data_IF_803364246127
#
_entry.id   IF_803364246127
#
_cell.length_a   1.000
_cell.length_b   1.000
_cell.length_c   1.000
_cell.angle_alpha   90.00
_cell.angle_beta   90.00
_cell.angle_gamma   90.00
#
_symmetry.space_group_name_H-M   'P 1'
#
loop_
_entity.id
_entity.type
_entity.pdbx_description
1 polymer ?
#
# COMPACT_ATOMS: atom_id res chain seq x y z
N UNK A 1 21.08 -18.42 14.86
CA UNK A 1 19.32 -17.78 15.49
C UNK A 1 19.05 -16.45 14.66
N UNK A 2 17.83 -16.75 13.38
CA UNK A 2 17.60 -15.43 13.46
C UNK A 2 16.13 -15.34 14.17
N UNK A 3 16.11 -14.04 14.88
CA UNK A 3 14.61 -14.21 15.72
C UNK A 3 13.52 -13.71 14.30
N UNK A 4 13.67 -13.67 12.97
CA UNK A 4 12.73 -13.09 12.38
C UNK A 4 11.61 -11.90 12.65
N UNK A 5 10.82 -11.79 12.62
CA UNK A 5 9.79 -10.44 12.97
C UNK A 5 9.65 -9.91 11.58
N UNK A 6 9.80 -10.18 10.63
CA UNK A 6 9.41 -9.47 9.50
C UNK A 6 8.51 -9.69 8.58
N UNK A 7 7.49 -8.74 7.44
CA UNK A 7 6.54 -8.70 7.03
C UNK A 7 6.86 -8.85 5.43
N UNK A 8 7.20 -10.22 4.64
CA UNK A 8 7.81 -10.85 3.48
C UNK A 8 6.68 -11.55 2.83
N UNK A 9 5.70 -10.17 2.16
CA UNK A 9 4.99 -10.58 1.19
C UNK A 9 4.38 -9.71 -0.03
N UNK A 10 4.11 -9.57 -1.05
CA UNK A 10 3.89 -8.33 -1.88
C UNK A 10 4.56 -7.99 -2.77
N UNK A 11 6.16 -8.58 -2.97
CA UNK A 11 6.82 -8.23 -3.37
C UNK A 11 7.02 -9.14 -4.44
N UNK A 12 7.06 -8.14 -5.97
CA UNK A 12 6.44 -8.88 -7.08
C UNK A 12 7.02 -8.23 -8.65
N UNK A 13 7.58 -8.75 -8.95
CA UNK A 13 8.45 -7.89 -10.40
C UNK A 13 7.61 -8.24 -11.69
N UNK A 14 7.13 -6.97 -12.50
CA UNK A 14 6.53 -7.47 -13.55
C UNK A 14 5.38 -8.63 -13.80
N UNK A 15 4.62 -8.37 -12.92
CA UNK A 15 3.27 -9.20 -12.65
C UNK A 15 3.40 -10.91 -12.15
N UNK A 16 4.54 -11.35 -11.94
CA UNK A 16 5.35 -12.00 -10.87
C UNK A 16 5.33 -12.30 -9.72
N UNK A 17 4.88 -12.78 -8.56
CA UNK A 17 4.69 -12.53 -7.20
C UNK A 17 5.90 -13.12 -6.34
N UNK A 18 7.21 -12.69 -6.69
CA UNK A 18 8.50 -13.93 -5.90
C UNK A 18 8.40 -12.28 -3.97
N UNK A 19 7.78 -13.02 -3.36
CA UNK A 19 7.78 -12.70 -2.03
C UNK A 19 9.51 -12.62 -1.77
N UNK A 20 9.94 -13.88 -1.95
CA UNK A 20 11.61 -13.56 -1.84
C UNK A 20 12.57 -14.35 -3.32
N UNK A 21 13.68 -13.79 -3.72
CA UNK A 21 14.06 -14.28 -4.65
C UNK A 21 15.62 -13.97 -3.87
N UNK A 22 16.26 -15.25 -3.83
CA UNK A 22 17.61 -15.55 -3.33
C UNK A 22 19.03 -15.55 -4.51
N UNK A 23 19.13 -14.31 -5.37
CA UNK A 23 19.95 -14.39 -6.06
C UNK A 23 21.35 -14.88 -6.03
N UNK A 24 22.10 -15.27 -4.46
CA UNK A 24 23.00 -15.95 -4.30
C UNK A 24 23.48 -17.01 -4.31
N UNK A 25 24.56 -17.78 -4.43
CA UNK A 25 24.92 -19.41 -3.88
C UNK A 25 24.68 -19.38 -2.41
N UNK A 26 24.17 -18.33 -1.90
CA UNK A 26 24.71 -18.22 -0.20
C UNK A 26 23.73 -18.59 0.24
N UNK A 27 23.01 -19.33 1.12
CA UNK A 27 21.87 -19.78 2.31
C UNK A 27 21.25 -18.57 2.87
N UNK A 28 20.12 -18.54 2.77
CA UNK A 28 19.18 -17.16 3.60
C UNK A 28 18.52 -17.95 4.90
N UNK A 29 18.56 -17.39 6.26
CA UNK A 29 17.93 -17.56 6.99
C UNK A 29 16.76 -16.87 7.12
N UNK A 30 15.52 -17.17 7.03
CA UNK A 30 13.92 -16.36 6.73
C UNK A 30 12.77 -16.92 7.80
N UNK A 31 13.58 -17.66 8.35
CA UNK A 31 12.69 -18.53 10.06
C UNK A 31 11.78 -17.26 10.87
N UNK A 32 11.07 -17.89 11.32
CA UNK A 32 10.25 -16.83 12.12
C UNK A 32 9.66 -15.65 11.44
N UNK A 33 9.38 -15.56 10.06
CA UNK A 33 8.55 -14.13 9.11
C UNK A 33 7.36 -14.76 8.91
N UNK A 34 6.77 -13.45 8.55
CA UNK A 34 4.99 -13.34 8.38
C UNK A 34 5.32 -13.32 6.47
N UNK A 35 4.63 -14.34 5.82
CA UNK A 35 4.63 -14.23 4.40
C UNK A 35 3.26 -13.69 3.97
N UNK A 36 2.28 -13.48 4.71
CA UNK A 36 0.71 -12.64 4.49
C UNK A 36 0.02 -13.98 4.29
N UNK A 37 0.14 -15.75 4.72
CA UNK A 37 -0.08 -17.13 4.70
C UNK A 37 0.42 -17.33 6.00
N UNK A 38 0.01 -18.53 5.99
CA UNK A 38 0.56 -19.73 7.22
C UNK A 38 0.45 -21.16 6.03
N UNK A 39 -0.20 -20.91 5.37
CA UNK A 39 0.20 -21.87 4.04
C UNK A 39 1.43 -22.42 3.93
N UNK A 40 2.20 -23.18 3.72
CA UNK A 40 3.58 -23.59 3.72
C UNK A 40 3.84 -23.63 1.92
N UNK A 41 2.83 -24.61 1.57
CA UNK A 41 2.65 -24.53 -0.20
C UNK A 41 2.99 -23.40 -0.73
N UNK A 42 1.78 -22.27 0.18
CA UNK A 42 1.87 -21.25 -0.71
C UNK A 42 3.12 -19.70 -0.78
N UNK A 43 3.76 -20.13 0.48
CA UNK A 43 4.96 -19.60 0.92
C UNK A 43 6.04 -20.12 0.37
N UNK A 44 5.94 -21.25 -0.40
CA UNK A 44 7.10 -22.12 -1.19
C UNK A 44 7.20 -21.45 -2.82
N UNK A 45 6.16 -21.04 -2.46
CA UNK A 45 5.07 -20.96 -4.40
C UNK A 45 6.09 -19.52 -4.66
N UNK A 46 6.09 -18.56 -3.90
CA UNK A 46 6.48 -17.12 -3.53
C UNK A 46 7.65 -17.15 -3.63
N UNK A 47 8.88 -17.81 -3.10
CA UNK A 47 10.38 -17.97 -3.04
C UNK A 47 10.92 -18.57 -4.14
N UNK A 48 11.91 -17.65 -4.23
CA UNK A 48 13.09 -18.60 -5.65
C UNK A 48 14.11 -18.64 -5.05
N UNK A 49 14.71 -20.16 -5.26
CA UNK A 49 15.70 -20.60 -4.26
C UNK A 49 16.12 -21.91 -4.96
N UNK A 50 17.08 -22.63 -3.90
CA UNK A 50 17.56 -24.07 -4.34
C UNK A 50 16.65 -24.88 -5.36
N UNK A 51 15.54 -25.10 -4.67
CA UNK A 51 14.68 -25.95 -5.30
C UNK A 51 14.61 -25.90 -7.02
N UNK A 52 14.36 -24.49 -7.14
CA UNK A 52 13.83 -23.99 -7.93
C UNK A 52 15.12 -23.62 -9.38
N UNK A 53 16.26 -23.62 -8.98
CA UNK A 53 17.77 -23.32 -9.13
C UNK A 53 18.78 -23.65 -8.54
N UNK A 54 19.86 -24.89 -8.64
CA UNK A 54 20.56 -25.31 -7.68
C UNK A 54 21.84 -24.71 -8.17
N UNK A 55 22.07 -23.18 -8.51
CA UNK A 55 23.31 -22.77 -8.55
C UNK A 55 22.84 -21.46 -7.64
N UNK A 56 21.66 -21.94 -7.01
CA UNK A 56 21.23 -20.76 -5.80
C UNK A 56 21.13 -21.12 -4.52
N UNK A 57 21.08 -20.14 -3.28
CA UNK A 57 21.39 -20.84 -2.01
C UNK A 57 19.98 -21.33 -1.46
N UNK A 58 19.52 -22.37 -0.65
CA UNK A 58 18.73 -22.47 0.10
C UNK A 58 17.95 -21.60 1.26
N UNK A 59 16.61 -21.16 0.77
CA UNK A 59 15.55 -20.45 1.95
C UNK A 59 15.62 -21.46 2.77
N UNK A 60 15.72 -20.51 4.19
CA UNK A 60 14.77 -21.71 5.07
C UNK A 60 13.91 -21.19 5.79
N UNK A 61 12.71 -20.91 5.28
CA UNK A 61 12.28 -20.27 5.71
C UNK A 61 10.90 -20.44 6.88
N UNK A 62 10.74 -21.84 7.33
CA UNK A 62 10.30 -22.73 8.31
C UNK A 62 11.18 -22.02 10.09
N UNK A 63 10.40 -22.22 10.93
CA UNK A 63 8.95 -22.27 10.73
C UNK A 63 8.38 -20.24 10.48
N UNK A 64 6.82 -20.51 10.21
CA UNK A 64 6.36 -19.04 9.40
C UNK A 64 5.61 -18.65 11.03
N UNK A 65 6.03 -17.64 11.06
CA UNK A 65 5.31 -16.54 11.99
C UNK A 65 3.89 -16.29 11.70
N UNK A 66 2.88 -16.39 12.88
CA UNK A 66 1.91 -15.78 12.67
C UNK A 66 1.55 -14.48 11.85
N UNK A 67 0.80 -13.72 11.44
CA UNK A 67 0.71 -12.08 11.31
C UNK A 67 1.02 -11.76 12.82
N UNK A 68 1.79 -10.81 12.47
CA UNK A 68 1.97 -10.08 13.89
C UNK A 68 0.50 -9.70 14.20
N UNK A 69 0.77 -10.00 15.82
CA UNK A 69 -0.92 -9.22 16.68
C UNK A 69 -0.18 -7.80 17.41
N UNK A 70 0.23 -6.61 16.11
CA UNK A 70 0.23 -5.78 16.48
C UNK A 70 -1.59 -5.09 16.60
N UNK A 71 -1.99 -5.02 17.63
CA UNK A 71 -3.08 -4.74 18.30
C UNK A 71 -4.50 -5.03 16.90
N UNK A 72 -4.71 -6.31 16.52
CA UNK A 72 -5.89 -6.86 15.67
C UNK A 72 -6.57 -5.70 16.06
N UNK A 73 -7.15 -4.66 15.32
CA UNK A 73 -8.27 -4.20 15.47
C UNK A 73 -9.05 -5.85 14.93
N UNK A 74 -10.53 -5.95 15.70
CA UNK A 74 -10.36 -7.05 15.01
C UNK A 74 -11.18 -6.78 13.76
N UNK A 75 -11.59 -7.87 12.78
CA UNK A 75 -12.11 -7.85 11.79
C UNK A 75 -13.51 -7.65 11.44
N UNK A 76 -13.43 -6.14 11.56
CA UNK A 76 -14.16 -5.17 11.22
C UNK A 76 -13.99 -5.60 9.52
N UNK A 77 -14.97 -6.05 8.72
CA UNK A 77 -14.61 -6.29 7.41
C UNK A 77 -13.85 -4.90 6.76
N UNK A 78 -13.19 -4.71 6.67
CA UNK A 78 -12.19 -3.48 6.30
C UNK A 78 -12.95 -3.26 4.72
N UNK A 79 -13.87 -2.49 4.48
CA UNK A 79 -14.35 -2.17 3.38
C UNK A 79 -13.08 -0.88 3.05
N UNK A 80 -12.58 -1.05 3.16
CA UNK A 80 -11.57 0.06 3.34
C UNK A 80 -11.36 1.03 1.60
N UNK A 81 -12.01 2.21 1.97
CA UNK A 81 -11.83 3.38 0.66
C UNK A 81 -10.46 3.07 0.41
N UNK A 82 -10.42 2.66 -1.10
CA UNK A 82 -9.02 2.51 -1.88
C UNK A 82 -8.53 3.98 -2.38
N UNK A 83 -7.96 4.76 -2.43
CA UNK A 83 -7.46 6.20 -2.80
C UNK A 83 -6.70 6.13 -3.78
N UNK A 84 -6.49 6.38 -4.75
CA UNK A 84 -5.37 6.72 -5.64
C UNK A 84 -4.83 7.83 -5.84
N UNK A 85 -3.87 8.42 -6.26
CA UNK A 85 -3.55 9.95 -6.21
C UNK A 85 -3.00 9.73 -7.35
N UNK A 86 -2.46 10.38 -8.15
CA UNK A 86 -1.48 10.79 -9.55
C UNK A 86 -2.07 11.71 -10.24
N UNK A 87 -0.71 12.62 -11.02
CA UNK A 87 0.47 12.24 -10.46
C UNK A 87 1.06 13.02 -9.10
N UNK A 88 1.46 12.23 -8.48
CA UNK A 88 2.66 12.52 -7.08
C UNK A 88 3.74 11.89 -7.35
N UNK A 89 4.85 13.22 -6.83
CA UNK A 89 4.68 14.55 -7.18
C UNK A 89 3.78 15.00 -7.97
N UNK A 90 3.75 16.44 -8.41
CA UNK A 90 2.93 17.22 -9.17
C UNK A 90 2.83 18.79 -8.82
N UNK A 91 2.78 19.99 -10.05
CA UNK A 91 3.45 21.04 -9.65
C UNK A 91 2.09 21.87 -9.73
N UNK A 92 1.01 20.86 -9.90
CA UNK A 92 -0.59 22.08 -9.75
C UNK A 92 -1.70 21.76 -9.57
N UNK A 93 -2.18 20.47 -10.24
CA UNK A 93 -3.13 19.68 -9.97
C UNK A 93 -2.90 18.31 -10.25
N UNK A 94 -3.78 17.58 -9.45
CA UNK A 94 -3.86 15.68 -9.34
C UNK A 94 -5.21 15.07 -9.77
N UNK A 95 -5.22 14.27 -9.71
CA UNK A 95 -6.12 13.02 -9.75
C UNK A 95 -6.30 11.98 -8.72
N UNK A 96 -7.42 12.00 -8.31
CA UNK A 96 -7.96 11.25 -6.82
C UNK A 96 -8.99 10.29 -7.33
N UNK A 97 -8.74 9.15 -7.56
CA UNK A 97 -9.57 7.89 -7.80
C UNK A 97 -9.75 7.16 -6.82
N UNK A 98 -11.24 6.80 -6.57
CA UNK A 98 -11.80 6.21 -5.57
C UNK A 98 -12.43 5.47 -5.74
N UNK A 99 -12.42 4.02 -5.00
CA UNK A 99 -12.93 2.40 -4.79
C UNK A 99 -13.32 2.47 -3.96
N UNK A 100 -14.94 1.59 -3.89
CA UNK A 100 -15.27 1.79 -2.24
C UNK A 100 -16.15 0.11 -2.65
N UNK A 101 -16.01 -0.84 -1.75
CA UNK A 101 -16.92 -1.73 -2.16
C UNK A 101 -18.06 -1.33 -1.90
N UNK A 102 -18.76 -0.80 -1.04
CA UNK A 102 -20.13 0.11 -0.56
C UNK A 102 -20.65 0.69 -1.88
N UNK A 103 -20.74 0.17 -3.23
CA UNK A 103 -21.27 0.89 -4.20
C UNK A 103 -23.10 0.76 -4.41
N UNK A 104 -23.59 1.40 -3.50
CA UNK A 104 -25.21 1.14 -3.53
C UNK A 104 -25.82 2.28 -3.20
N UNK A 105 -24.68 3.26 -2.60
CA UNK A 105 -25.52 4.70 -2.35
C UNK A 105 -24.23 5.60 -2.69
N UNK A 106 -23.99 6.57 -3.79
CA UNK A 106 -23.23 7.20 -3.66
C UNK A 106 -22.32 8.71 -3.16
N UNK A 107 -22.12 8.91 -1.47
CA UNK A 107 -22.14 10.02 -1.26
C UNK A 107 -20.97 10.34 -2.06
N UNK A 108 -21.02 12.31 -2.53
CA UNK A 108 -20.00 12.31 -2.84
C UNK A 108 -18.96 12.78 -2.06
N UNK A 109 -17.64 12.45 -1.88
CA UNK A 109 -16.30 12.51 -1.18
C UNK A 109 -16.43 13.72 -0.55
N UNK A 110 -15.74 13.84 0.12
CA UNK A 110 -15.33 15.46 0.46
C UNK A 110 -13.85 15.73 0.37
N UNK A 111 -13.40 16.53 -0.07
CA UNK A 111 -12.15 16.61 -0.69
C UNK A 111 -11.38 17.95 0.30
N UNK A 112 -10.45 17.77 0.85
CA UNK A 112 -10.22 18.82 1.69
C UNK A 112 -8.30 18.71 1.78
N UNK A 113 -7.47 19.80 1.21
CA UNK A 113 -5.91 19.83 1.58
C UNK A 113 -5.54 20.56 2.12
N UNK A 114 -4.43 20.32 2.98
CA UNK A 114 -3.94 21.03 3.98
C UNK A 114 -2.38 20.94 3.90
N UNK A 115 -1.63 21.96 4.10
CA UNK A 115 -0.27 22.19 4.07
C UNK A 115 0.18 21.16 5.33
N UNK A 116 1.30 21.14 5.71
CA UNK A 116 2.62 20.51 6.92
C UNK A 116 1.68 21.29 8.15
N UNK A 117 2.13 22.80 7.79
CA UNK A 117 1.13 22.99 9.51
C UNK A 117 -0.37 23.26 9.30
N UNK A 118 -1.20 22.38 8.46
CA UNK A 118 -2.57 22.23 9.07
C UNK A 118 -3.20 23.34 8.19
N UNK A 119 -2.79 24.32 7.91
CA UNK A 119 -3.55 25.18 7.10
C UNK A 119 -4.17 24.98 5.85
N UNK A 120 -5.49 25.19 5.52
CA UNK A 120 -6.25 24.51 4.35
C UNK A 120 -5.42 25.83 2.99
N UNK A 121 -5.53 24.80 2.08
CA UNK A 121 -5.18 25.10 1.00
C UNK A 121 -6.38 25.25 0.08
N UNK A 122 -6.26 26.35 -0.83
CA UNK A 122 -7.77 26.41 -1.63
C UNK A 122 -7.71 25.88 -2.72
N UNK A 123 -8.84 24.68 -3.01
CA UNK A 123 -8.53 24.08 -4.48
C UNK A 123 -10.08 23.48 -5.53
N UNK A 124 -9.61 23.78 -6.35
CA UNK A 124 -11.27 23.37 -7.06
C UNK A 124 -10.85 21.89 -7.41
N UNK A 125 -12.18 20.98 -7.27
CA UNK A 125 -13.03 20.12 -7.43
C UNK A 125 -13.66 19.69 -8.70
N UNK A 126 -13.75 18.77 -9.56
CA UNK A 126 -14.05 18.55 -11.07
C UNK A 126 -13.91 16.82 -11.02
N UNK A 127 -15.51 16.93 -11.09
CA UNK A 127 -15.44 15.13 -11.10
C UNK A 127 -15.59 14.96 -12.94
N UNK A 128 -14.97 13.80 -12.48
CA UNK A 128 -14.54 13.30 -13.77
C UNK A 128 -14.97 12.01 -14.18
N UNK A 129 -15.03 10.69 -15.00
CA UNK A 129 -16.05 9.90 -15.26
C UNK A 129 -14.66 8.86 -14.27
N UNK A 130 -13.66 8.49 -13.41
CA UNK A 130 -12.94 7.96 -13.38
C UNK A 130 -12.39 8.12 -11.57
N UNK A 131 -13.28 9.24 -11.18
CA UNK A 131 -13.09 9.90 -9.99
C UNK A 131 -12.78 11.82 -10.00
N UNK A 132 -11.65 12.52 -9.38
CA UNK A 132 -11.79 13.39 -9.07
C UNK A 132 -11.00 14.40 -9.60
N UNK A 133 -10.56 15.51 -10.11
CA UNK A 133 -9.49 16.29 -10.52
C UNK A 133 -9.77 17.29 -9.88
N UNK A 134 -8.67 17.82 -9.01
CA UNK A 134 -8.12 18.29 -7.71
C UNK A 134 -6.97 19.33 -8.00
N UNK A 135 -7.32 21.09 -8.49
CA UNK A 135 -6.63 22.01 -8.94
C UNK A 135 -6.65 22.73 -7.74
N UNK A 136 -4.68 23.56 -8.11
CA UNK A 136 -4.94 24.32 -7.09
C UNK A 136 -5.59 25.56 -7.00
N UNK A 137 -5.61 26.59 -6.46
CA UNK A 137 -6.04 27.77 -6.68
C UNK A 137 -5.00 28.73 -6.73
N UNK A 138 -4.28 28.50 -5.64
CA UNK A 138 -2.72 29.22 -5.56
C UNK A 138 -1.84 28.15 -5.83
N UNK A 139 -0.49 28.98 -5.99
CA UNK A 139 0.91 27.95 -6.97
C UNK A 139 1.47 27.74 -4.80
N UNK A 140 1.47 26.52 -4.66
CA UNK A 140 2.47 25.87 -3.44
C UNK A 140 2.97 24.94 -3.97
N UNK A 141 4.00 25.07 -2.80
CA UNK A 141 5.40 24.14 -2.65
C UNK A 141 5.34 23.14 -1.97
N UNK A 142 6.13 22.26 -1.81
CA UNK A 142 6.15 21.39 -0.72
C UNK A 142 5.48 20.68 0.10
N UNK A 143 4.62 19.35 0.96
CA UNK A 143 4.32 18.58 1.15
C UNK A 143 2.77 18.69 1.64
N UNK A 144 1.40 18.56 0.94
CA UNK A 144 0.07 18.67 1.55
C UNK A 144 -0.08 17.54 1.84
N UNK A 145 -1.32 17.55 2.47
CA UNK A 145 -2.57 16.23 3.15
C UNK A 145 -3.39 16.34 2.61
N UNK A 146 -4.21 15.39 2.01
CA UNK A 146 -5.13 15.26 1.54
C UNK A 146 -6.64 14.66 2.46
N UNK A 147 -7.13 14.79 2.97
CA UNK A 147 -8.09 14.21 3.67
C UNK A 147 -9.53 14.07 2.83
N UNK A 148 -9.94 12.67 2.28
CA UNK A 148 -10.65 12.21 1.70
C UNK A 148 -11.94 11.72 2.68
N UNK A 149 -13.05 12.63 2.86
CA UNK A 149 -14.08 11.70 3.57
C UNK A 149 -15.30 11.22 2.45
N UNK A 150 -15.63 9.82 3.31
CA UNK A 150 -16.54 9.31 2.51
C UNK A 150 -17.18 8.02 3.18
N UNK A 151 -18.63 9.08 3.17
CA UNK A 151 -19.60 7.95 4.61
C UNK A 151 -19.16 8.83 5.67
N UNK A 152 -19.14 7.69 6.33
CA UNK A 152 -18.55 8.10 7.82
C UNK A 152 -16.82 7.41 7.91
N UNK A 153 -16.45 7.51 6.69
CA UNK A 153 -14.62 7.00 6.62
C UNK A 153 -13.75 8.14 6.23
N UNK A 154 -12.68 8.34 7.00
CA UNK A 154 -11.90 9.11 6.46
C UNK A 154 -10.61 9.01 6.03
N UNK A 155 -9.79 8.59 4.75
CA UNK A 155 -8.73 8.58 4.57
C UNK A 155 -7.70 9.83 4.32
N UNK A 156 -6.50 9.61 4.91
CA UNK A 156 -5.66 10.67 4.32
C UNK A 156 -4.16 10.17 3.43
N UNK A 157 -3.79 11.28 2.20
CA UNK A 157 -2.93 11.10 1.30
C UNK A 157 -2.01 12.39 1.30
N UNK A 158 -0.10 12.05 1.65
CA UNK A 158 0.33 12.87 1.54
C UNK A 158 0.81 13.28 0.28
N UNK A 159 0.58 14.21 -0.63
CA UNK A 159 0.57 15.07 -1.97
C UNK A 159 1.93 15.90 -1.89
N UNK A 160 2.93 15.70 -2.94
CA UNK A 160 4.18 16.10 -3.16
C UNK A 160 4.08 17.31 -4.05
N UNK A 161 3.85 18.81 -4.14
CA UNK A 161 3.92 19.71 -4.66
C UNK A 161 5.82 20.58 -5.17
N UNK A 162 5.47 20.34 -6.64
CA UNK A 162 7.02 21.02 -6.99
C UNK A 162 7.17 22.35 -7.48
#
# INVERSE_FOLDING_TARGET
YNPGNNSIYGNGNEGAVFDLYNNTPNDIMAQNNYWGTTNIDSVEMHIFHQPDDPQLGLVTYLPIALEPVGFSQPAHSRQDIIANVYPNPTTHSFFVEIQSSEILHTPVPGLQLSDAGGRMLAIDVNKEANGYKVVLKEAYRGIAFLKITFADKVKTKKIIFR
#
